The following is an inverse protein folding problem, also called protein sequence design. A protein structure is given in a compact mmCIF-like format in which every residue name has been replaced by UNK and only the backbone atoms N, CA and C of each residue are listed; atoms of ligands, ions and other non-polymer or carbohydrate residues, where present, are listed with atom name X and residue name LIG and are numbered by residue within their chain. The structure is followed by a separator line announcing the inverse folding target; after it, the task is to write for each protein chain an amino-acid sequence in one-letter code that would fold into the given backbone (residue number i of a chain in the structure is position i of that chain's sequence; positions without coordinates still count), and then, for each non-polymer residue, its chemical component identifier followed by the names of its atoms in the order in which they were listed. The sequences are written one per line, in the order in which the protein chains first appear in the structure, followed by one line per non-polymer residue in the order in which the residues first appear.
data_IF_892534775686
#
_entry.id   IF_892534775686
#
_cell.length_a   1.000
_cell.length_b   1.000
_cell.length_c   1.000
_cell.angle_alpha   90.00
_cell.angle_beta   90.00
_cell.angle_gamma   90.00
#
_symmetry.space_group_name_H-M   'P 1'
#
loop_
_entity.id
_entity.type
_entity.pdbx_description
1 polymer ?
#
# COMPACT_ATOMS: atom_id res chain seq x y z
N UNK A 1 6.46 -29.31 31.20
CA UNK A 1 6.00 -29.26 29.11
C UNK A 1 5.70 -28.04 28.84
N UNK A 2 6.45 -26.92 28.32
CA UNK A 2 6.54 -25.60 27.98
C UNK A 2 5.00 -24.81 27.00
N UNK A 3 4.30 -24.34 27.52
CA UNK A 3 3.81 -23.52 26.93
C UNK A 3 4.48 -22.46 26.56
N UNK A 4 5.04 -22.44 24.84
CA UNK A 4 5.64 -21.17 24.43
C UNK A 4 4.80 -20.07 24.07
N UNK A 5 4.26 -19.12 24.31
CA UNK A 5 3.86 -17.66 24.51
C UNK A 5 5.19 -16.77 23.48
N UNK A 6 4.47 -17.15 22.13
CA UNK A 6 5.25 -16.22 21.25
C UNK A 6 4.10 -14.94 21.30
N UNK A 7 4.14 -14.22 22.02
CA UNK A 7 3.75 -12.90 21.62
C UNK A 7 4.98 -12.23 21.12
N UNK A 8 4.57 -12.29 19.91
CA UNK A 8 5.40 -11.68 19.43
C UNK A 8 4.72 -11.06 18.17
N UNK A 9 5.11 -9.17 18.85
CA UNK A 9 5.35 -8.30 17.44
C UNK A 9 3.70 -7.31 17.13
N UNK A 10 2.86 -7.60 17.31
CA UNK A 10 1.60 -7.27 16.97
C UNK A 10 1.24 -6.05 17.50
N UNK A 11 1.52 -5.54 18.26
CA UNK A 11 1.32 -4.26 19.66
C UNK A 11 1.31 -2.64 18.82
N UNK A 12 2.45 -2.72 18.31
CA UNK A 12 2.88 -1.20 18.14
C UNK A 12 2.32 -0.83 16.55
N UNK A 13 2.14 -1.59 15.86
CA UNK A 13 1.74 -1.43 14.37
C UNK A 13 -0.48 -1.27 14.34
N UNK A 14 -0.69 -1.74 15.21
CA UNK A 14 -2.46 -1.73 15.12
C UNK A 14 -2.17 -0.76 15.88
N UNK A 15 -1.64 0.01 17.13
CA UNK A 15 -1.86 1.05 17.98
C UNK A 15 -1.52 2.60 17.39
N UNK A 16 -0.81 2.46 15.81
CA UNK A 16 -0.84 3.33 14.83
C UNK A 16 -2.25 3.83 14.36
N UNK A 17 -2.68 2.47 13.67
CA UNK A 17 -3.74 2.51 12.70
C UNK A 17 -5.17 2.92 13.55
N UNK A 18 -5.32 2.42 15.36
CA UNK A 18 -5.94 3.49 15.77
C UNK A 18 -5.93 4.52 15.80
N UNK A 19 -4.84 5.19 16.15
CA UNK A 19 -4.42 7.00 16.27
C UNK A 19 -5.00 7.40 14.89
N UNK A 20 -4.36 6.66 13.77
CA UNK A 20 -4.35 6.56 12.17
C UNK A 20 -6.15 7.11 12.24
N UNK A 21 -6.55 6.50 12.44
CA UNK A 21 -8.16 5.96 12.49
C UNK A 21 -8.81 7.11 13.36
N UNK A 22 -8.31 7.62 14.46
CA UNK A 22 -8.75 9.01 15.18
C UNK A 22 -8.58 9.62 14.55
N UNK A 23 -7.77 10.27 13.72
CA UNK A 23 -7.25 11.27 13.19
C UNK A 23 -7.69 11.92 12.02
N UNK A 24 -8.43 10.80 11.36
CA UNK A 24 -9.40 11.15 10.57
C UNK A 24 -10.92 10.76 10.74
N UNK A 25 -11.08 10.01 11.76
CA UNK A 25 -12.49 10.43 11.95
C UNK A 25 -12.20 12.07 12.90
N UNK A 26 -12.27 12.56 13.68
CA UNK A 26 -11.97 13.85 14.01
C UNK A 26 -11.60 14.62 12.67
N UNK A 27 -10.65 14.34 11.19
CA UNK A 27 -10.72 15.29 10.15
C UNK A 27 -12.49 15.20 9.27
N UNK A 28 -13.22 14.31 9.63
CA UNK A 28 -14.74 14.04 9.14
C UNK A 28 -15.62 15.22 9.42
N UNK A 29 -15.45 16.06 10.71
CA UNK A 29 -16.29 17.06 11.02
C UNK A 29 -15.58 18.13 10.15
N UNK A 30 -14.95 18.46 9.18
CA UNK A 30 -14.32 19.76 8.53
C UNK A 30 -14.73 19.02 6.86
N UNK A 31 -14.97 18.19 6.62
CA UNK A 31 -15.52 17.40 5.50
C UNK A 31 -15.98 18.50 4.21
N UNK A 32 -16.77 19.24 5.02
CA UNK A 32 -17.71 19.84 4.15
C UNK A 32 -17.01 21.73 4.26
N UNK A 33 -16.26 21.69 4.97
CA UNK A 33 -15.53 22.74 4.88
C UNK A 33 -14.08 22.99 4.01
N UNK A 34 -13.64 21.99 3.20
CA UNK A 34 -12.55 21.65 2.82
C UNK A 34 -12.26 21.26 1.02
N UNK A 35 -12.06 21.34 0.71
CA UNK A 35 -12.21 21.13 -1.26
C UNK A 35 -12.76 19.72 -1.49
N UNK A 36 -13.30 19.48 -2.44
CA UNK A 36 -13.65 18.15 -3.06
C UNK A 36 -12.53 16.93 -2.91
N UNK A 37 -11.55 18.02 -3.14
CA UNK A 37 -9.80 16.75 -3.47
C UNK A 37 -9.35 16.51 -1.89
N UNK A 38 -9.51 17.34 -1.07
CA UNK A 38 -8.93 17.10 0.28
C UNK A 38 -10.18 16.22 1.19
N UNK A 39 -11.33 16.45 1.06
CA UNK A 39 -12.31 15.16 1.39
C UNK A 39 -12.02 14.07 0.67
N UNK A 40 -12.08 14.02 -0.86
CA UNK A 40 -11.74 12.67 -1.43
C UNK A 40 -10.47 12.02 -0.53
N UNK A 41 -9.54 12.59 -0.08
CA UNK A 41 -8.06 12.45 0.44
C UNK A 41 -8.40 12.01 1.81
N UNK A 42 -9.29 12.57 2.23
CA UNK A 42 -9.76 12.41 4.01
C UNK A 42 -10.29 10.92 3.80
N UNK A 43 -11.33 10.74 2.74
CA UNK A 43 -12.07 9.40 3.08
C UNK A 43 -11.44 8.36 2.16
N UNK A 44 -9.92 8.80 1.32
CA UNK A 44 -8.94 7.08 1.37
C UNK A 44 -7.91 7.16 2.28
N UNK A 45 -7.78 7.90 2.91
CA UNK A 45 -6.86 7.86 4.61
C UNK A 45 -8.24 6.71 5.73
N UNK A 46 -9.36 7.56 5.75
CA UNK A 46 -10.21 6.43 6.48
C UNK A 46 -10.34 5.17 5.79
N UNK A 47 -10.39 4.34 4.77
CA UNK A 47 -10.93 3.73 3.80
C UNK A 47 -9.36 2.58 4.47
N UNK A 48 -8.32 3.11 4.12
CA UNK A 48 -7.04 2.74 4.79
C UNK A 48 -7.14 2.29 6.03
N UNK A 49 -7.41 3.22 7.12
CA UNK A 49 -7.39 2.58 8.63
C UNK A 49 -8.11 1.94 8.52
N UNK A 50 -9.47 2.10 8.20
CA UNK A 50 -10.81 0.89 8.62
C UNK A 50 -10.40 -0.40 8.08
N UNK A 51 -9.50 -0.37 7.19
CA UNK A 51 -9.12 -1.57 6.64
C UNK A 51 -8.02 -2.36 7.58
N UNK A 52 -7.16 -1.88 7.66
CA UNK A 52 -6.00 -2.01 8.39
C UNK A 52 -6.39 -2.40 10.14
N UNK A 53 -8.02 -1.93 10.30
CA UNK A 53 -8.30 -2.43 11.77
C UNK A 53 -9.67 -3.87 11.63
N UNK A 54 -9.52 -4.43 10.40
CA UNK A 54 -10.10 -5.04 9.97
C UNK A 54 -11.90 -4.77 10.15
N UNK A 55 -12.25 -3.30 9.74
CA UNK A 55 -13.27 -2.73 9.73
C UNK A 55 -14.05 -2.67 8.48
N UNK A 56 -14.33 -4.22 7.48
CA UNK A 56 -14.19 -4.20 5.95
C UNK A 56 -15.04 -3.25 5.06
N UNK A 57 -16.66 -3.16 5.97
CA UNK A 57 -17.65 -2.85 5.16
C UNK A 57 -17.28 -0.90 5.71
N UNK A 58 -17.07 -0.63 6.79
CA UNK A 58 -16.33 1.28 6.87
C UNK A 58 -15.44 1.15 5.63
N UNK A 59 -14.68 0.54 5.43
CA UNK A 59 -13.08 0.63 4.41
C UNK A 59 -13.40 0.75 3.20
N UNK A 60 -14.72 0.44 3.02
CA UNK A 60 -15.42 -0.22 1.30
C UNK A 60 -16.10 1.33 0.95
N UNK A 61 -16.96 1.75 2.14
CA UNK A 61 -17.82 2.86 1.79
C UNK A 61 -16.70 4.18 2.07
N UNK A 62 -15.58 4.45 2.97
CA UNK A 62 -15.12 4.94 2.78
C UNK A 62 -14.35 5.67 1.59
N UNK A 63 -14.09 3.95 0.62
CA UNK A 63 -13.57 3.95 -0.50
C UNK A 63 -14.59 4.44 -2.00
N UNK A 64 -15.30 3.83 -1.53
CA UNK A 64 -16.75 4.46 -1.97
C UNK A 64 -16.78 5.93 -2.24
N UNK A 65 -17.25 6.09 -1.30
CA UNK A 65 -17.03 8.00 -1.09
C UNK A 65 -15.91 9.00 -1.60
N UNK A 66 -14.74 8.26 -1.42
CA UNK A 66 -13.34 8.74 -1.80
C UNK A 66 -13.51 9.50 -3.42
N UNK A 67 -13.91 7.95 -4.28
CA UNK A 67 -14.26 7.87 -5.28
C UNK A 67 -15.51 8.75 -5.75
N UNK A 68 -16.32 9.01 -5.33
CA UNK A 68 -16.96 10.34 -5.72
C UNK A 68 -16.71 11.68 -5.30
N UNK A 69 -16.24 12.09 -4.58
CA UNK A 69 -15.75 13.13 -4.17
C UNK A 69 -14.20 13.26 -4.77
N UNK A 70 -13.39 12.86 -5.45
CA UNK A 70 -12.13 13.03 -6.46
C UNK A 70 -12.33 13.56 -7.98
N UNK A 71 -11.85 14.99 -7.22
CA UNK A 71 -12.43 16.00 -9.09
C UNK A 71 -11.88 14.93 -10.08
N UNK A 72 -12.59 15.18 -11.47
CA UNK A 72 -12.33 14.65 -12.66
C UNK A 72 -10.57 15.29 -12.57
N UNK A 73 -9.86 16.63 -12.64
CA UNK A 73 -9.16 17.64 -13.11
C UNK A 73 -8.32 17.83 -11.33
N UNK A 74 -8.08 16.85 -10.92
CA UNK A 74 -7.46 17.30 -9.35
C UNK A 74 -6.48 18.71 -9.04
N UNK A 75 -5.67 18.88 -10.84
CA UNK A 75 -4.75 19.52 -10.93
C UNK A 75 -5.13 21.25 -10.59
N UNK A 76 -6.12 21.16 -11.02
CA UNK A 76 -6.80 23.03 -10.76
C UNK A 76 -7.23 23.07 -9.43
N UNK A 77 -7.19 22.41 -8.35
CA UNK A 77 -7.46 22.69 -6.78
C UNK A 77 -6.37 23.23 -6.29
N UNK A 78 -6.33 24.00 -5.69
CA UNK A 78 -5.50 24.94 -4.87
C UNK A 78 -4.76 23.90 -3.98
N UNK A 79 -5.05 22.87 -3.49
CA UNK A 79 -4.63 22.02 -2.49
C UNK A 79 -3.55 21.13 -3.07
N UNK A 80 -3.96 21.18 -4.48
CA UNK A 80 -3.27 19.90 -5.41
C UNK A 80 -1.54 19.84 -4.49
N UNK A 81 -0.72 20.62 -5.04
CA UNK A 81 0.54 20.60 -4.38
C UNK A 81 0.49 19.81 -2.99
N UNK A 82 -0.32 20.21 -1.95
CA UNK A 82 0.14 19.28 -0.51
C UNK A 82 -0.44 18.06 -0.75
N UNK A 83 -1.10 17.48 -1.84
CA UNK A 83 -1.63 15.83 -1.62
C UNK A 83 -0.48 15.66 -2.51
N UNK A 84 0.93 14.22 -1.63
CA UNK A 84 1.66 13.97 -2.30
C UNK A 84 0.99 12.78 -3.02
N UNK A 85 0.55 13.02 -4.17
CA UNK A 85 -0.39 12.31 -5.10
C UNK A 85 -0.29 11.03 -5.28
N UNK A 86 -1.30 9.62 -4.83
CA UNK A 86 -1.37 8.21 -5.24
C UNK A 86 -2.97 8.94 -5.71
N UNK A 87 -2.94 8.11 -7.06
CA UNK A 87 -4.59 8.53 -7.87
C UNK A 87 -5.43 7.23 -6.26
N UNK A 88 -6.64 7.51 -6.52
CA UNK A 88 -7.50 7.28 -5.92
C UNK A 88 -7.34 5.70 -5.83
N UNK A 89 -6.94 4.24 -7.19
CA UNK A 89 -6.39 3.40 -7.10
C UNK A 89 -4.88 3.00 -6.39
N UNK A 90 -4.36 3.95 -6.08
CA UNK A 90 -3.16 3.30 -5.43
C UNK A 90 -3.89 3.07 -3.65
N UNK A 91 -4.88 3.36 -3.30
CA UNK A 91 -5.42 3.40 -1.90
C UNK A 91 -6.27 2.20 -2.05
N UNK A 92 -6.68 2.09 -3.03
CA UNK A 92 -7.95 0.74 -3.36
C UNK A 92 -7.63 0.14 -3.17
N UNK A 93 -5.65 -0.68 -4.16
CA UNK A 93 -4.85 -1.50 -3.95
C UNK A 93 -4.78 -2.04 -2.37
N UNK A 94 -4.00 -0.60 -1.62
CA UNK A 94 -3.87 -0.54 0.00
C UNK A 94 -5.08 -1.51 0.68
N UNK A 95 -6.41 -0.71 0.53
CA UNK A 95 -7.77 -1.25 0.97
C UNK A 95 -8.02 -2.87 0.66
N UNK A 96 -7.60 -3.58 -0.39
CA UNK A 96 -8.03 -4.85 -1.06
C UNK A 96 -6.87 -5.73 -0.43
N UNK A 97 -5.58 -4.94 0.01
CA UNK A 97 -4.53 -6.21 0.20
C UNK A 97 -4.54 -6.51 2.08
N UNK A 98 -5.20 -5.37 2.06
CA UNK A 98 -5.44 -5.36 3.85
C UNK A 98 -6.93 -6.28 4.23
N UNK A 99 -7.60 -6.34 3.63
CA UNK A 99 -8.77 -6.95 3.35
C UNK A 99 -8.88 -8.64 3.07
N UNK A 100 -7.56 -8.57 2.78
CA UNK A 100 -7.13 -10.30 1.85
C UNK A 100 -8.05 -10.49 0.71
N UNK A 101 -8.15 -9.68 -0.40
CA UNK A 101 -9.04 -9.62 -1.53
C UNK A 101 -8.14 -8.98 -2.56
N UNK A 102 -6.81 -10.40 -2.61
CA UNK A 102 -5.84 -9.91 -3.92
C UNK A 102 -6.26 -10.12 -5.44
N UNK A 103 -7.45 -10.54 -5.53
CA UNK A 103 -7.73 -10.35 -7.11
C UNK A 103 -8.69 -9.20 -7.32
N UNK A 104 -8.95 -8.34 -6.60
CA UNK A 104 -9.64 -7.13 -6.33
C UNK A 104 -8.68 -5.96 -6.34
N UNK A 105 -7.45 -6.40 -5.64
CA UNK A 105 -5.88 -5.83 -5.96
C UNK A 105 -5.25 -5.08 -7.08
N UNK A 106 -5.69 -6.79 -7.83
CA UNK A 106 -4.62 -6.73 -8.98
C UNK A 106 -5.62 -6.15 -9.98
N UNK A 107 -6.69 -6.68 -9.67
CA UNK A 107 -7.59 -5.39 -10.70
C UNK A 107 -7.37 -4.41 -10.64
N UNK A 108 -7.55 -3.41 -9.49
CA UNK A 108 -6.65 -1.97 -8.93
C UNK A 108 -5.31 -1.91 -9.77
N UNK A 109 -4.21 -2.78 -9.62
CA UNK A 109 -2.93 -2.80 -9.78
C UNK A 109 -2.87 -2.51 -11.33
N UNK A 110 -3.83 -3.16 -12.36
CA UNK A 110 -3.45 -3.65 -13.56
C UNK A 110 -4.38 -2.41 -14.41
N UNK A 111 -4.85 -1.31 -13.30
CA UNK A 111 -5.51 -0.40 -13.77
C UNK A 111 -3.67 0.64 -13.86
N UNK A 112 -3.33 0.42 -12.57
CA UNK A 112 -2.11 1.65 -12.27
C UNK A 112 -1.00 1.67 -12.65
N UNK A 113 -0.84 -0.30 -13.65
CA UNK A 113 0.17 -0.50 -14.49
C UNK A 113 0.19 0.45 -15.76
N UNK A 114 -1.15 0.79 -16.40
CA UNK A 114 -1.42 1.42 -17.68
C UNK A 114 -1.12 2.77 -17.74
N UNK A 115 -0.87 3.41 -16.64
CA UNK A 115 -0.53 5.04 -16.26
C UNK A 115 0.55 5.19 -15.82
N UNK A 116 1.50 4.04 -15.64
CA UNK A 116 2.79 4.88 -14.58
C UNK A 116 3.63 4.03 -15.91
N UNK A 117 4.95 4.75 -16.03
CA UNK A 117 6.06 4.70 -17.08
C UNK A 117 6.47 3.42 -16.54
N UNK A 118 7.52 2.91 -17.43
CA UNK A 118 8.28 1.58 -17.44
C UNK A 118 9.52 2.15 -16.80
N UNK A 119 9.90 3.06 -17.36
CA UNK A 119 11.34 3.80 -16.10
C UNK A 119 11.55 3.34 -14.56
N UNK A 120 12.42 3.23 -14.86
CA UNK A 120 12.82 3.40 -13.40
C UNK A 120 12.17 4.89 -12.34
N UNK A 121 11.48 4.87 -12.25
CA UNK A 121 11.03 6.26 -10.97
C UNK A 121 9.72 5.45 -9.59
N UNK A 122 9.52 6.33 -8.64
CA UNK A 122 9.16 5.55 -7.34
C UNK A 122 8.04 4.88 -7.41
N UNK A 123 6.80 5.72 -7.93
CA UNK A 123 5.50 4.92 -8.21
C UNK A 123 5.52 3.60 -8.87
N UNK A 124 6.75 2.74 -10.00
CA UNK A 124 7.35 1.97 -10.08
C UNK A 124 7.59 0.92 -9.77
N UNK A 125 8.43 1.33 -8.21
CA UNK A 125 8.74 0.84 -7.35
C UNK A 125 7.67 0.02 -6.76
N UNK A 126 6.90 0.98 -6.35
CA UNK A 126 5.59 1.04 -5.49
C UNK A 126 4.73 -0.45 -6.08
N UNK A 127 4.50 -0.32 -7.38
CA UNK A 127 3.55 -0.94 -7.94
C UNK A 127 4.02 -2.61 -7.54
N UNK A 128 5.42 -2.52 -8.13
CA UNK A 128 5.89 -3.54 -7.87
C UNK A 128 5.86 -4.34 -6.76
N UNK A 129 6.38 -3.30 -5.47
CA UNK A 129 5.86 -3.89 -4.05
C UNK A 129 4.26 -4.80 -3.70
N UNK A 130 3.33 -3.55 -4.37
CA UNK A 130 2.11 -4.05 -4.12
C UNK A 130 1.64 -5.43 -5.29
N UNK A 131 2.41 -5.70 -5.75
CA UNK A 131 2.54 -6.61 -7.33
C UNK A 131 2.88 -7.87 -5.97
N UNK A 132 3.62 -7.77 -5.55
CA UNK A 132 4.49 -8.79 -5.02
C UNK A 132 3.85 -9.08 -3.72
N UNK A 133 3.11 -8.34 -2.87
CA UNK A 133 1.95 -8.90 -1.93
C UNK A 133 0.79 -9.40 -2.40
N UNK A 134 0.18 -8.34 -3.32
CA UNK A 134 -0.95 -9.61 -3.90
C UNK A 134 -1.06 -10.85 -4.69
N UNK A 135 0.34 -11.46 -5.13
CA UNK A 135 1.02 -12.24 -5.45
C UNK A 135 0.90 -13.33 -4.39
N UNK A 136 1.72 -12.89 -3.04
CA UNK A 136 2.32 -13.71 -2.07
C UNK A 136 0.83 -14.24 -1.45
N UNK A 137 -0.01 -13.32 -1.34
CA UNK A 137 -1.79 -13.36 -0.81
C UNK A 137 -2.16 -14.62 -1.67
N UNK A 138 -2.33 -14.45 -3.06
CA UNK A 138 -2.29 -15.08 -3.50
C UNK A 138 -1.81 -16.64 -3.95
N UNK A 139 -1.13 -16.55 -3.29
CA UNK A 139 -0.10 -18.17 -2.97
C UNK A 139 1.01 -17.96 -4.38
N UNK A 140 0.83 -17.33 -4.66
CA UNK A 140 2.19 -17.28 -6.30
C UNK A 140 3.25 -16.88 -5.57
N UNK A 141 4.08 -17.25 -5.45
CA UNK A 141 5.57 -17.07 -5.06
C UNK A 141 6.60 -17.01 -5.76
N UNK A 142 6.27 -17.12 -6.94
CA UNK A 142 7.40 -17.51 -8.22
C UNK A 142 6.96 -16.25 -8.96
N UNK A 143 5.64 -16.00 -9.15
CA UNK A 143 5.77 -14.52 -9.37
C UNK A 143 5.68 -13.30 -8.49
N UNK A 144 5.73 -13.60 -6.92
CA UNK A 144 6.18 -12.45 -6.36
C UNK A 144 7.35 -12.42 -6.31
N UNK A 145 8.43 -13.21 -6.38
CA UNK A 145 9.59 -13.21 -6.23
C UNK A 145 10.48 -12.44 -7.39
N UNK A 146 9.68 -12.59 -8.66
CA UNK A 146 9.93 -11.57 -10.05
C UNK A 146 9.90 -10.09 -9.42
N UNK A 147 8.36 -9.75 -8.71
CA UNK A 147 8.21 -8.62 -8.97
C UNK A 147 9.08 -7.88 -7.66
N UNK A 148 9.54 -8.83 -6.49
CA UNK A 148 10.35 -8.06 -5.30
C UNK A 148 11.32 -7.78 -5.91
N UNK A 149 12.62 -8.83 -6.57
CA UNK A 149 13.43 -8.35 -7.31
C UNK A 149 13.96 -7.40 -8.52
N UNK A 150 12.39 -7.55 -9.43
CA UNK A 150 12.73 -6.01 -9.27
C UNK A 150 12.24 -4.63 -8.83
N UNK A 151 11.68 -4.69 -7.46
CA UNK A 151 11.47 -3.03 -6.61
C UNK A 151 12.49 -3.09 -6.17
N UNK A 152 13.56 -4.39 -5.42
CA UNK A 152 14.55 -4.01 -4.93
C UNK A 152 15.67 -3.69 -5.90
N UNK A 153 15.83 -3.68 -7.11
CA UNK A 153 16.72 -3.63 -7.87
C UNK A 153 16.52 -2.40 -8.05
N UNK A 154 15.03 -1.40 -8.51
CA UNK A 154 14.87 -0.64 -8.62
C UNK A 154 14.94 0.51 -7.66
N UNK A 155 15.00 0.17 -6.39
CA UNK A 155 15.13 0.86 -4.94
C UNK A 155 16.24 0.95 -5.07
N UNK A 156 17.55 0.26 -5.06
CA UNK A 156 18.56 0.61 -4.54
C UNK A 156 19.19 1.38 -6.13
N UNK A 157 18.76 1.32 -7.79
CA UNK A 157 18.89 2.38 -8.39
C UNK A 157 18.73 3.72 -8.28
N UNK A 158 17.38 3.97 -7.51
CA UNK A 158 17.48 5.16 -7.18
C UNK A 158 17.70 5.40 -5.83
N UNK A 159 18.39 4.87 -5.29
CA UNK A 159 18.92 5.01 -3.72
C UNK A 159 17.79 5.51 -2.73
N UNK A 160 16.69 4.55 -3.01
CA UNK A 160 15.96 4.35 -2.01
C UNK A 160 15.53 3.94 -0.96
N UNK A 161 16.31 4.37 0.14
CA UNK A 161 16.01 3.17 1.35
C UNK A 161 15.06 2.74 1.64
N UNK A 162 13.65 3.81 1.95
CA UNK A 162 12.83 3.02 2.43
C UNK A 162 11.88 2.00 1.11
N UNK A 163 11.31 2.39 0.02
CA UNK A 163 11.62 1.10 -0.50
C UNK A 163 12.15 -0.02 -0.53
N UNK A 164 13.34 -0.13 -0.26
CA UNK A 164 14.16 -1.60 -0.21
C UNK A 164 13.62 -1.84 0.83
N UNK A 165 13.66 -1.25 1.98
CA UNK A 165 13.20 -2.02 3.28
C UNK A 165 11.68 -2.38 3.27
N UNK A 166 11.12 -1.60 2.57
CA UNK A 166 9.57 -2.09 2.43
C UNK A 166 9.37 -3.85 1.87
N UNK A 167 10.35 -3.43 0.91
CA UNK A 167 10.55 -4.68 -0.36
C UNK A 167 11.02 -6.26 0.77
N UNK A 168 11.68 -5.85 1.64
CA UNK A 168 12.83 -6.58 2.08
C UNK A 168 11.59 -6.73 3.75
N UNK A 169 10.96 -6.38 3.78
CA UNK A 169 10.20 -6.68 5.41
C UNK A 169 9.12 -7.31 4.54
N UNK A 170 8.40 -6.88 3.26
CA UNK A 170 7.31 -7.93 3.00
C UNK A 170 8.43 -9.58 2.28
N UNK A 171 9.21 -9.51 2.04
CA UNK A 171 9.86 -10.79 1.86
C UNK A 171 10.37 -10.96 2.82
N UNK A 172 10.33 -10.67 4.17
CA UNK A 172 10.34 -11.60 5.50
C UNK A 172 9.47 -12.16 6.24
N UNK A 173 7.77 -11.15 6.17
CA UNK A 173 7.00 -11.22 6.50
C UNK A 173 6.16 -12.58 5.90
N UNK A 174 6.73 -12.91 4.86
CA UNK A 174 5.95 -14.11 4.22
C UNK A 174 7.02 -15.39 4.29
N UNK A 175 8.13 -15.61 5.13
CA UNK A 175 9.39 -16.86 5.14
C UNK A 175 9.58 -17.13 3.89
N UNK A 176 9.97 -16.43 2.92
CA UNK A 176 10.47 -17.01 1.51
C UNK A 176 12.05 -16.90 1.64
N UNK A 177 12.53 -18.44 2.36
CA UNK A 177 14.10 -18.00 2.66
C UNK A 177 14.99 -18.08 1.74
N UNK A 178 14.37 -18.30 0.33
CA UNK A 178 15.42 -18.75 -0.86
C UNK A 178 15.91 -17.54 -1.46
N UNK A 179 15.02 -16.56 -1.81
CA UNK A 179 15.65 -15.52 -2.29
C UNK A 179 16.50 -14.55 -1.59
N UNK A 180 16.35 -14.38 -0.27
CA UNK A 180 17.70 -13.82 0.28
C UNK A 180 19.60 -14.48 0.11
N UNK A 181 19.47 -15.98 -0.15
CA UNK A 181 20.21 -17.14 -0.85
C UNK A 181 20.43 -16.26 -2.17
N UNK A 182 19.52 -16.16 -3.31
CA UNK A 182 19.98 -15.96 -4.63
C UNK A 182 19.98 -14.56 -4.12
N UNK A 183 19.55 -13.41 -3.93
CA UNK A 183 20.38 -11.85 -3.85
C UNK A 183 21.49 -11.78 -3.13
N UNK A 184 21.85 -12.65 -2.30
CA UNK A 184 23.55 -12.61 -1.51
C UNK A 184 25.00 -13.18 -2.79
N UNK A 185 24.05 -14.19 -3.35
CA UNK A 185 24.88 -15.19 -4.40
C UNK A 185 25.21 -13.82 -5.62
N UNK A 186 24.54 -13.17 -5.79
CA UNK A 186 24.60 -12.07 -6.73
C UNK A 186 25.44 -10.72 -6.72
N UNK A 187 25.49 -10.69 -5.43
CA UNK A 187 26.25 -9.43 -4.72
C UNK A 187 27.49 -9.70 -4.73
N UNK A 188 27.84 -11.34 -4.91
CA UNK A 188 29.19 -11.95 -4.65
C UNK A 188 30.27 -11.78 -5.42
N UNK A 189 28.92 -11.88 -7.19
CA UNK A 189 29.47 -12.58 -8.61
C UNK A 189 29.63 -11.19 -9.31
#
# INVERSE_FOLDING_TARGET
MGNSKHDTGSCTTLKRFDQMLNVYEEGQQYGNQVSPLLSGRLYTGLAEAYSNVGQSSKALQSLERAYKLYPNDPKDDPNFSYTHFKLPHGFEVCVYLNLKKPEKAWEALNIINKSIPQEIVPDRVELSIDQADASLQSGNVDQACSYLKDAVTSALVLGSKLRYYQAYALFHHYGVKDVASALKARQQA
#
